data_IF_017962969175
#
_entry.id   IF_017962969175
#
_cell.length_a   1.000
_cell.length_b   1.000
_cell.length_c   1.000
_cell.angle_alpha   90.00
_cell.angle_beta   90.00
_cell.angle_gamma   90.00
#
_symmetry.space_group_name_H-M   'P 1'
#
loop_
_entity.id
_entity.type
_entity.pdbx_description
1 polymer ?
#
# COMPACT_ATOMS: atom_id res chain seq x y z
N UNK A 1 -14.99 -23.16 -38.32
CA UNK A 1 -13.55 -22.86 -37.06
C UNK A 1 -13.09 -21.54 -37.20
N UNK A 2 -12.68 -21.42 -39.04
CA UNK A 2 -11.86 -20.16 -38.96
C UNK A 2 -12.80 -18.71 -38.48
N UNK A 3 -14.07 -18.64 -38.53
CA UNK A 3 -14.67 -17.63 -38.33
C UNK A 3 -14.75 -16.91 -36.78
N UNK A 4 -15.07 -18.22 -36.05
CA UNK A 4 -15.08 -17.97 -34.52
C UNK A 4 -13.91 -17.68 -34.00
N UNK A 5 -12.82 -18.21 -34.71
CA UNK A 5 -11.53 -17.89 -34.17
C UNK A 5 -10.96 -16.96 -34.15
N UNK A 6 -11.71 -16.26 -35.31
CA UNK A 6 -11.10 -14.63 -35.43
C UNK A 6 -11.75 -13.64 -34.97
N UNK A 7 -13.16 -13.95 -34.68
CA UNK A 7 -13.96 -13.11 -33.46
C UNK A 7 -12.96 -13.25 -32.14
N UNK A 8 -12.87 -14.38 -31.82
CA UNK A 8 -12.50 -14.35 -30.53
C UNK A 8 -10.94 -13.79 -30.69
N UNK A 9 -10.11 -13.56 -31.11
CA UNK A 9 -9.14 -13.07 -31.32
C UNK A 9 -9.28 -11.65 -31.27
N UNK A 10 -10.15 -11.31 -32.05
CA UNK A 10 -10.63 -9.78 -31.66
C UNK A 10 -11.01 -9.09 -30.52
N UNK A 11 -11.86 -10.40 -29.69
CA UNK A 11 -12.26 -9.81 -28.42
C UNK A 11 -11.14 -9.85 -27.55
N UNK A 12 -9.89 -11.19 -27.54
CA UNK A 12 -8.73 -10.81 -26.71
C UNK A 12 -7.98 -9.96 -26.75
N UNK A 13 -8.00 -9.02 -28.18
CA UNK A 13 -7.22 -7.70 -28.17
C UNK A 13 -7.64 -6.73 -27.43
N UNK A 14 -9.13 -6.47 -27.96
CA UNK A 14 -10.01 -5.18 -26.52
C UNK A 14 -10.25 -5.57 -25.94
N UNK A 15 -10.09 -6.60 -25.11
CA UNK A 15 -10.46 -6.86 -23.59
C UNK A 15 -8.52 -6.52 -23.19
N UNK A 16 -7.12 -7.09 -23.73
CA UNK A 16 -5.91 -6.64 -23.18
C UNK A 16 -5.91 -5.10 -23.73
N UNK A 17 -6.49 -4.41 -24.61
CA UNK A 17 -6.52 -3.19 -24.45
C UNK A 17 -7.23 -2.59 -23.55
N UNK A 18 -8.50 -2.86 -23.47
CA UNK A 18 -9.10 -2.05 -22.12
C UNK A 18 -8.70 -2.46 -21.00
N UNK A 19 -7.80 -3.60 -20.58
CA UNK A 19 -7.00 -3.75 -19.30
C UNK A 19 -5.71 -3.24 -19.36
N UNK A 20 -4.93 -2.73 -20.46
CA UNK A 20 -4.06 -1.62 -20.38
C UNK A 20 -4.20 -0.51 -20.15
N UNK A 21 -5.69 0.02 -20.31
CA UNK A 21 -5.85 1.14 -20.27
C UNK A 21 -6.64 1.56 -18.87
N UNK A 22 -6.81 0.73 -18.02
CA UNK A 22 -7.55 0.46 -16.78
C UNK A 22 -6.35 0.85 -16.51
N UNK A 23 -5.07 -0.13 -16.63
CA UNK A 23 -4.07 -0.07 -15.64
C UNK A 23 -3.35 1.80 -15.80
N UNK A 24 -3.53 1.64 -16.95
CA UNK A 24 -2.83 3.52 -17.25
C UNK A 24 -3.69 4.52 -16.21
N UNK A 25 -5.51 4.40 -15.97
CA UNK A 25 -5.89 5.93 -16.15
C UNK A 25 -6.25 5.54 -14.84
N UNK A 26 -7.33 3.70 -14.56
CA UNK A 26 -7.86 4.26 -12.83
C UNK A 26 -6.85 3.21 -11.97
N UNK A 27 -6.17 2.21 -12.27
CA UNK A 27 -5.34 1.61 -10.88
C UNK A 27 -4.83 2.82 -9.86
N UNK A 28 -5.22 2.29 -8.82
CA UNK A 28 -4.11 3.80 -8.54
C UNK A 28 -2.39 3.74 -8.13
N UNK A 29 -2.06 4.48 -8.09
CA UNK A 29 -0.28 4.51 -8.31
C UNK A 29 0.34 4.96 -6.44
N UNK A 30 -0.50 4.51 -6.02
CA UNK A 30 -0.25 4.19 -4.22
C UNK A 30 -1.34 3.67 -3.36
N UNK A 31 -1.05 3.73 -2.11
CA UNK A 31 -2.59 3.03 -1.34
C UNK A 31 -3.63 4.08 -1.38
N UNK A 32 -4.71 3.86 -1.37
CA UNK A 32 -5.98 4.33 -1.51
C UNK A 32 -6.67 4.24 0.21
N UNK A 33 -6.22 2.58 0.89
CA UNK A 33 -6.61 2.31 1.63
C UNK A 33 -5.35 2.51 2.64
N UNK A 34 -5.75 3.04 4.20
CA UNK A 34 -5.11 2.77 5.33
C UNK A 34 -4.70 1.40 5.64
N UNK A 35 -5.76 0.62 5.91
CA UNK A 35 -5.35 -0.64 6.29
C UNK A 35 -4.10 -1.63 5.46
N UNK A 36 -5.05 -1.80 4.46
CA UNK A 36 -3.89 -2.39 3.43
C UNK A 36 -2.74 -1.87 3.81
N UNK A 37 -2.32 -0.25 3.32
CA UNK A 37 -0.84 0.37 3.85
C UNK A 37 -0.37 0.07 4.76
N UNK A 38 -0.98 -0.46 5.96
CA UNK A 38 -0.24 -0.90 7.49
C UNK A 38 -0.30 -1.79 7.36
N UNK A 39 -1.06 -3.17 6.92
CA UNK A 39 -0.80 -4.54 6.56
C UNK A 39 0.49 -4.94 5.73
N UNK A 40 0.52 -4.24 4.87
CA UNK A 40 1.51 -4.27 3.79
C UNK A 40 2.54 -3.78 4.21
N UNK A 41 3.03 -2.64 4.90
CA UNK A 41 3.94 -1.97 5.61
C UNK A 41 4.50 -3.21 6.61
N UNK A 42 4.38 -3.55 7.47
CA UNK A 42 4.65 -4.50 8.60
C UNK A 42 4.98 -5.87 7.87
N UNK A 43 3.90 -6.31 6.99
CA UNK A 43 4.90 -7.30 6.12
C UNK A 43 6.47 -7.30 5.06
N UNK A 44 6.37 -6.12 4.85
CA UNK A 44 7.88 -6.12 4.11
C UNK A 44 8.45 -4.94 4.69
N UNK A 45 8.64 -4.66 5.68
CA UNK A 45 9.30 -2.99 6.99
C UNK A 45 10.80 -3.57 6.82
N UNK A 46 11.17 -4.93 6.68
CA UNK A 46 12.63 -5.23 5.92
C UNK A 46 13.41 -5.08 4.67
N UNK A 47 12.18 -4.68 4.04
CA UNK A 47 12.46 -4.89 2.59
C UNK A 47 13.15 -3.32 2.38
N UNK A 48 14.72 -3.34 1.63
CA UNK A 48 15.55 -2.72 1.45
C UNK A 48 14.72 -1.10 0.65
N UNK A 49 13.40 -1.19 0.37
CA UNK A 49 12.72 0.10 -0.22
C UNK A 49 11.51 0.10 0.78
N UNK A 50 11.39 -0.39 2.17
CA UNK A 50 9.93 -0.16 2.73
C UNK A 50 9.64 1.13 3.34
N UNK A 51 10.65 2.09 3.84
CA UNK A 51 10.63 3.48 3.88
C UNK A 51 10.37 4.14 3.14
N UNK A 52 10.73 3.97 1.11
CA UNK A 52 10.37 4.59 0.50
C UNK A 52 9.35 4.68 -0.26
N UNK A 53 8.60 3.07 -0.13
CA UNK A 53 7.17 2.85 -0.26
C UNK A 53 6.42 3.28 0.40
N UNK A 54 6.01 3.32 1.92
CA UNK A 54 5.14 2.92 2.48
C UNK A 54 5.09 4.73 3.34
N UNK A 55 6.24 5.35 3.01
CA UNK A 55 6.48 7.13 3.97
C UNK A 55 6.49 7.85 3.09
N UNK A 56 6.24 8.89 3.17
CA UNK A 56 6.66 10.08 2.37
C UNK A 56 8.31 11.11 2.76
N UNK A 57 8.67 11.39 1.88
CA UNK A 57 10.14 12.26 1.98
C UNK A 57 9.81 12.62 3.36
N UNK A 58 9.14 13.37 3.39
CA UNK A 58 9.11 14.30 5.17
C UNK A 58 9.24 13.51 6.60
N UNK A 59 8.66 11.82 6.20
CA UNK A 59 8.55 11.29 6.96
C UNK A 59 9.57 9.86 7.18
N UNK A 60 10.29 9.50 6.04
CA UNK A 60 11.39 8.75 5.88
C UNK A 60 12.29 8.54 7.17
N UNK A 61 12.64 9.33 7.59
CA UNK A 61 13.82 9.38 9.05
C UNK A 61 13.06 8.48 9.69
N UNK A 62 11.82 8.79 10.61
CA UNK A 62 10.93 7.97 11.77
C UNK A 62 10.59 6.56 11.02
N UNK A 63 10.64 6.21 9.60
CA UNK A 63 10.97 5.14 9.66
C UNK A 63 11.96 4.19 10.00
N UNK A 64 12.93 4.72 8.89
CA UNK A 64 14.03 4.51 9.22
C UNK A 64 14.70 3.92 10.56
N UNK A 65 14.46 5.01 11.76
CA UNK A 65 14.87 4.21 13.11
C UNK A 65 13.39 3.37 13.83
N UNK A 66 12.47 3.57 13.10
CA UNK A 66 11.53 2.59 13.84
C UNK A 66 11.77 1.30 12.87
N UNK A 67 12.15 1.01 12.14
CA UNK A 67 12.58 -0.17 11.42
C UNK A 67 13.87 -0.77 12.12
N UNK A 68 14.35 -0.14 12.30
CA UNK A 68 16.10 -0.37 13.11
C UNK A 68 15.18 -1.14 14.45
N UNK A 69 14.73 -0.47 15.06
CA UNK A 69 14.54 -1.33 16.61
C UNK A 69 13.90 -2.83 16.23
N UNK A 70 13.62 -3.28 15.02
CA UNK A 70 13.25 -4.65 14.63
C UNK A 70 14.90 -5.36 13.78
N UNK A 71 15.06 -4.55 13.92
CA UNK A 71 16.38 -5.61 12.98
C UNK A 71 17.34 -6.66 13.62
N UNK A 72 16.43 -7.91 12.43
CA UNK A 72 16.85 -9.50 13.17
C UNK A 72 15.76 -9.71 13.44
N UNK A 73 14.62 -9.33 14.10
CA UNK A 73 13.40 -10.07 14.53
C UNK A 73 12.43 -10.03 13.02
N UNK A 74 11.55 -11.06 13.89
CA UNK A 74 10.48 -11.52 12.91
C UNK A 74 9.27 -10.72 13.35
N UNK A 75 8.37 -9.82 12.58
CA UNK A 75 7.61 -9.06 12.82
C UNK A 75 5.95 -9.70 11.73
N UNK A 76 4.97 -10.41 13.10
CA UNK A 76 3.90 -10.27 12.58
C UNK A 76 2.67 -9.56 12.75
N UNK A 77 1.96 -9.17 11.94
CA UNK A 77 0.65 -8.36 12.41
C UNK A 77 -0.77 -9.29 12.69
N UNK A 78 -0.98 -9.73 13.74
CA UNK A 78 -2.18 -9.85 14.18
C UNK A 78 -3.49 -9.46 14.09
N UNK A 79 -3.45 -8.22 14.28
CA UNK A 79 -4.93 -7.58 14.15
C UNK A 79 -4.62 -5.69 13.79
N UNK A 80 -5.45 -5.21 12.91
CA UNK A 80 -5.70 -3.95 12.85
C UNK A 80 -6.93 -3.42 13.21
N UNK A 81 -6.91 -1.88 13.83
CA UNK A 81 -8.17 -1.58 14.49
C UNK A 81 -8.22 -0.01 14.04
N UNK A 82 -9.06 -0.01 13.10
CA UNK A 82 -9.37 1.78 12.75
C UNK A 82 -9.94 2.51 13.61
N UNK A 83 -9.47 3.63 14.18
CA UNK A 83 -9.74 4.03 15.50
C UNK A 83 -9.60 6.01 14.93
N UNK A 84 -10.70 5.95 14.37
CA UNK A 84 -11.14 7.62 14.07
C UNK A 84 -10.05 8.06 12.40
N UNK A 85 -9.05 8.80 12.76
CA UNK A 85 -8.03 8.84 11.72
C UNK A 85 -6.83 8.39 11.43
N UNK A 86 -6.64 7.17 12.81
CA UNK A 86 -5.69 6.63 13.17
C UNK A 86 -6.06 4.76 12.54
N UNK A 87 -4.96 4.04 12.65
CA UNK A 87 -4.92 2.69 13.19
C UNK A 87 -4.03 1.86 13.99
N UNK A 88 -4.37 1.30 14.52
CA UNK A 88 -4.04 0.38 16.05
C UNK A 88 -3.57 -0.85 15.28
N UNK A 89 -2.27 -0.97 15.26
CA UNK A 89 -1.27 -2.34 15.18
C UNK A 89 -1.21 -3.05 15.59
N UNK A 90 -1.62 -4.39 16.14
CA UNK A 90 -1.02 -4.89 16.90
C UNK A 90 0.01 -5.87 16.37
N UNK A 91 1.07 -6.07 16.60
CA UNK A 91 2.22 -6.63 16.28
C UNK A 91 2.52 -7.73 17.20
N UNK A 92 2.99 -9.26 16.80
CA UNK A 92 3.97 -9.72 17.51
C UNK A 92 5.02 -10.13 16.93
N UNK A 93 5.67 -9.93 17.79
CA UNK A 93 7.99 -9.86 18.08
C UNK A 93 7.72 -10.93 18.87
N UNK A 94 8.38 -11.92 18.16
CA UNK A 94 8.74 -13.26 19.20
C UNK A 94 7.42 -14.32 20.12
N UNK A 95 7.45 -13.45 21.49
CA UNK A 95 6.37 -14.13 22.00
C UNK A 95 5.68 -13.18 22.80
N UNK A 96 6.10 -11.48 22.88
CA UNK A 96 5.72 -10.23 22.74
C UNK A 96 4.88 -9.58 21.93
N UNK A 97 3.44 -9.46 22.69
CA UNK A 97 2.71 -8.69 21.85
C UNK A 97 3.02 -7.15 21.89
N UNK A 98 2.48 -6.36 21.11
CA UNK A 98 2.33 -4.40 21.46
C UNK A 98 1.78 -4.03 20.18
N UNK A 99 1.18 -3.02 20.51
CA UNK A 99 0.08 -2.08 20.43
C UNK A 99 0.76 -1.01 19.37
N UNK A 100 1.03 -0.47 18.07
CA UNK A 100 1.21 0.48 17.99
C UNK A 100 0.36 1.78 17.28
N UNK A 101 0.27 2.41 17.20
CA UNK A 101 -0.90 3.64 16.73
C UNK A 101 -0.09 4.37 15.64
N UNK A 102 -0.61 4.10 13.98
CA UNK A 102 -0.33 4.54 13.03
C UNK A 102 -0.94 5.67 12.77
N UNK A 103 -0.27 7.00 12.55
CA UNK A 103 -0.57 7.84 11.69
C UNK A 103 -0.63 8.02 10.10
N UNK A 104 -1.83 9.08 9.70
CA UNK A 104 -1.02 9.38 8.51
C UNK A 104 -1.25 10.61 7.49
N UNK A 105 -0.44 10.52 6.68
CA UNK A 105 -0.67 11.98 5.43
C UNK A 105 -1.20 11.64 4.27
N UNK A 106 -2.05 12.28 3.65
CA UNK A 106 -2.35 12.29 2.40
C UNK A 106 -2.13 13.67 1.55
N UNK A 107 -1.76 12.50 0.38
CA UNK A 107 -1.02 13.15 -0.60
C UNK A 107 -2.07 13.46 -1.71
N UNK A 108 -2.59 14.76 -2.02
CA UNK A 108 -3.45 14.78 -3.77
C UNK A 108 -2.85 14.09 -4.26
N UNK A 109 -3.75 13.84 -5.62
CA UNK A 109 -3.54 12.86 -6.91
C UNK A 109 -3.75 14.55 -7.89
N UNK A 110 -2.09 15.04 -8.02
CA UNK A 110 -2.57 15.74 -9.02
C UNK A 110 -2.27 15.92 -10.40
N UNK A 111 -2.15 14.63 -11.30
CA UNK A 111 -2.52 14.01 -12.11
C UNK A 111 -3.89 13.97 -13.21
N UNK A 112 -3.94 13.58 -13.90
CA UNK A 112 -5.34 12.63 -14.55
C UNK A 112 -6.30 11.74 -13.85
N UNK A 113 -5.31 10.40 -12.82
CA UNK A 113 -5.71 9.62 -12.14
C UNK A 113 -6.46 10.64 -11.31
N UNK A 114 -6.53 11.79 -10.51
CA UNK A 114 -7.13 12.61 -9.51
C UNK A 114 -8.75 12.00 -9.64
N UNK A 115 -9.26 11.99 -11.61
CA UNK A 115 -10.91 11.76 -11.56
C UNK A 115 -11.14 10.25 -10.80
N UNK A 116 -10.42 9.53 -10.60
CA UNK A 116 -10.72 7.98 -9.82
C UNK A 116 -10.17 7.63 -8.13
N UNK A 117 -8.64 8.63 -8.19
CA UNK A 117 -8.49 8.17 -6.72
C UNK A 117 -8.06 10.01 -6.24
N UNK A 118 -8.68 10.39 -5.14
CA UNK A 118 -8.53 11.85 -5.04
C UNK A 118 -7.22 12.42 -4.35
N UNK A 119 -6.79 10.81 -3.25
CA UNK A 119 -5.40 11.33 -2.54
C UNK A 119 -5.08 9.96 -2.47
N UNK A 120 -3.65 9.58 -2.06
CA UNK A 120 -2.86 8.52 -1.48
C UNK A 120 -2.64 8.75 -0.33
N UNK A 121 -2.46 7.56 0.46
CA UNK A 121 -1.90 7.36 1.64
C UNK A 121 -0.41 7.46 1.99
N UNK A 122 0.25 8.11 3.01
CA UNK A 122 1.39 7.39 3.51
C UNK A 122 1.33 7.68 4.71
N UNK A 123 2.55 6.66 5.38
CA UNK A 123 3.03 6.57 6.80
C UNK A 123 3.47 8.17 7.25
N UNK A 124 2.70 8.59 8.52
CA UNK A 124 3.46 9.94 8.98
C UNK A 124 4.20 9.40 10.04
N UNK A 125 3.72 8.97 11.31
CA UNK A 125 4.31 8.32 12.57
C UNK A 125 3.33 6.62 12.99
N UNK A 126 4.63 6.66 13.74
CA UNK A 126 4.48 5.00 14.28
C UNK A 126 4.74 4.92 15.81
N UNK A 127 3.77 5.24 16.76
CA UNK A 127 4.01 5.43 17.90
C UNK A 127 3.48 4.54 18.74
#
# INVERSE_FOLDING_TARGET
MKKLGKRLLILLIIAAVLYGAYMLFVMPSGYTDKDQLVTDFFTNMDSSDACETYFGDETRSYCDTFVQLFDGETVTVKRTVTSGSTIIATIEVGSNEEEFIVTFVSKDVTNYKRFFNSSYYYIDTIE
#
